data_IF_987140160380
#
_entry.id   IF_987140160380
#
_cell.length_a   1.000
_cell.length_b   1.000
_cell.length_c   1.000
_cell.angle_alpha   90.00
_cell.angle_beta   90.00
_cell.angle_gamma   90.00
#
_symmetry.space_group_name_H-M   'P 1'
#
loop_
_entity.id
_entity.type
_entity.pdbx_description
1 polymer ?
#
# COMPACT_ATOMS: atom_id res chain seq x y z
N UNK A 1 -31.36 2.12 -3.58
CA UNK A 1 -32.69 2.65 -3.71
C UNK A 1 -33.62 1.76 -3.81
N UNK A 2 -34.70 1.37 -3.37
CA UNK A 2 -35.89 0.41 -3.49
C UNK A 2 -37.25 1.21 -4.01
N UNK A 3 -37.55 -0.03 -4.85
CA UNK A 3 -38.82 -0.33 -5.43
C UNK A 3 -38.81 -1.76 -6.48
N UNK A 4 -39.48 -2.38 -6.79
CA UNK A 4 -40.64 -3.04 -6.24
C UNK A 4 -41.23 -4.09 -7.21
N UNK A 5 -41.76 -5.54 -6.67
CA UNK A 5 -41.79 -6.44 -7.30
C UNK A 5 -43.19 -6.21 -8.37
N UNK A 6 -43.19 -6.85 -9.64
CA UNK A 6 -44.08 -7.50 -10.18
C UNK A 6 -43.87 -9.29 -10.41
N UNK A 7 -45.33 -9.99 -10.01
CA UNK A 7 -45.51 -10.78 -10.18
C UNK A 7 -46.13 -11.09 -11.79
N UNK A 8 -45.80 -12.10 -12.76
CA UNK A 8 -47.10 -12.72 -13.98
C UNK A 8 -46.59 -13.94 -14.18
N UNK A 9 -47.26 -15.04 -13.40
CA UNK A 9 -47.31 -16.49 -13.76
C UNK A 9 -47.72 -16.71 -15.36
N UNK A 10 -47.04 -17.59 -15.67
CA UNK A 10 -47.58 -18.31 -16.53
C UNK A 10 -46.15 -19.31 -17.60
N UNK A 11 -46.78 -20.46 -17.60
CA UNK A 11 -46.29 -21.39 -18.00
C UNK A 11 -45.49 -21.84 -19.39
N UNK A 12 -43.86 -22.57 -19.32
CA UNK A 12 -43.69 -23.56 -19.62
C UNK A 12 -42.10 -23.71 -20.22
N UNK A 13 -41.12 -24.41 -19.38
CA UNK A 13 -40.41 -25.41 -20.24
C UNK A 13 -39.31 -25.10 -20.90
N UNK A 14 -38.18 -26.26 -20.79
CA UNK A 14 -36.75 -26.17 -21.29
C UNK A 14 -35.54 -25.99 -21.34
N UNK A 15 -34.83 -26.32 -20.80
CA UNK A 15 -32.94 -26.52 -20.65
C UNK A 15 -32.16 -25.29 -19.73
N UNK A 16 -31.66 -25.69 -18.80
CA UNK A 16 -30.70 -24.87 -17.93
C UNK A 16 -29.11 -25.01 -18.34
N UNK A 17 -28.76 -24.17 -18.91
CA UNK A 17 -27.18 -24.07 -19.12
C UNK A 17 -27.10 -22.51 -19.03
N UNK A 18 -27.39 -21.80 -17.85
CA UNK A 18 -26.80 -20.63 -18.18
C UNK A 18 -24.91 -20.32 -18.05
N UNK A 19 -24.49 -19.69 -18.74
CA UNK A 19 -23.07 -19.59 -18.90
C UNK A 19 -22.91 -17.95 -18.60
N UNK A 20 -22.52 -17.36 -17.33
CA UNK A 20 -22.26 -16.34 -16.52
C UNK A 20 -21.02 -15.67 -17.35
N UNK A 21 -21.38 -15.24 -18.62
CA UNK A 21 -20.69 -14.04 -19.13
C UNK A 21 -20.59 -13.07 -18.72
N UNK A 22 -19.75 -12.55 -17.88
CA UNK A 22 -19.54 -11.25 -17.11
C UNK A 22 -19.45 -10.13 -18.81
N UNK A 23 -20.41 -9.27 -19.28
CA UNK A 23 -20.70 -8.33 -20.21
C UNK A 23 -20.23 -7.16 -19.56
N UNK A 24 -19.46 -6.28 -20.14
CA UNK A 24 -18.57 -4.89 -19.47
C UNK A 24 -20.14 -4.39 -20.25
N UNK A 25 -20.42 -3.76 -19.22
CA UNK A 25 -21.83 -2.65 -19.31
C UNK A 25 -21.29 -1.11 -19.00
N UNK A 26 -20.57 -0.59 -19.73
CA UNK A 26 -20.65 1.19 -19.67
C UNK A 26 -22.26 1.77 -19.22
N UNK A 27 -22.47 1.67 -17.83
CA UNK A 27 -23.40 2.82 -17.63
C UNK A 27 -22.95 3.95 -16.83
N UNK A 28 -22.91 4.80 -17.44
CA UNK A 28 -22.76 6.41 -17.53
C UNK A 28 -23.50 6.58 -15.86
N UNK A 29 -22.52 6.62 -15.43
CA UNK A 29 -23.21 7.23 -13.88
C UNK A 29 -22.94 8.53 -14.16
N UNK A 30 -24.60 8.50 -13.15
CA UNK A 30 -25.16 10.35 -13.41
C UNK A 30 -24.41 10.70 -12.18
N UNK A 31 -24.09 12.13 -12.70
CA UNK A 31 -22.81 13.42 -11.86
C UNK A 31 -23.99 13.56 -10.56
N UNK A 32 -23.69 12.91 -9.37
CA UNK A 32 -24.28 13.23 -8.80
C UNK A 32 -23.74 14.55 -7.67
N UNK A 33 -24.21 15.52 -8.24
CA UNK A 33 -23.82 16.82 -7.21
C UNK A 33 -22.16 17.46 -6.66
N UNK A 34 -21.47 16.98 -6.69
CA UNK A 34 -19.95 17.38 -6.92
C UNK A 34 -19.74 18.96 -6.32
N UNK A 35 -20.76 19.76 -6.52
CA UNK A 35 -20.68 21.03 -6.31
C UNK A 35 -20.42 21.55 -4.66
N UNK A 36 -21.45 20.94 -4.37
CA UNK A 36 -21.28 22.00 -2.76
C UNK A 36 -20.69 21.05 -1.89
N UNK A 37 -19.64 20.61 -1.93
CA UNK A 37 -18.53 19.76 -1.23
C UNK A 37 -17.20 20.28 -1.39
N UNK A 38 -17.21 21.05 -2.64
CA UNK A 38 -15.48 22.02 -2.87
C UNK A 38 -15.11 23.53 -1.85
N UNK A 39 -16.90 23.93 -1.53
CA UNK A 39 -16.73 25.28 -0.43
C UNK A 39 -15.86 24.64 0.81
N UNK A 40 -15.83 23.55 1.30
CA UNK A 40 -15.45 23.46 2.59
C UNK A 40 -14.28 22.48 2.79
N UNK A 41 -13.57 22.08 1.97
CA UNK A 41 -12.63 21.00 1.75
C UNK A 41 -11.41 21.37 0.77
N UNK A 42 -11.85 22.15 -0.23
CA UNK A 42 -10.63 22.45 -0.94
C UNK A 42 -11.07 21.53 -2.08
N UNK A 43 -10.14 21.66 -2.93
CA UNK A 43 -9.92 20.85 -4.40
C UNK A 43 -9.10 19.32 -3.87
N UNK A 44 -9.39 18.25 -3.93
CA UNK A 44 -9.37 16.65 -3.15
C UNK A 44 -8.24 16.14 -4.53
N UNK A 45 -6.99 16.15 -4.24
CA UNK A 45 -5.76 15.58 -4.52
C UNK A 45 -6.13 14.32 -4.33
N UNK A 46 -6.03 13.02 -5.74
CA UNK A 46 -6.13 11.39 -5.38
C UNK A 46 -4.89 11.38 -5.78
N UNK A 47 -4.23 10.14 -5.07
CA UNK A 47 -3.10 9.54 -5.56
C UNK A 47 -3.81 8.29 -5.89
N UNK A 48 -3.20 7.56 -6.84
CA UNK A 48 -3.78 6.08 -7.54
C UNK A 48 -2.85 4.84 -6.68
N UNK A 49 -3.61 3.57 -5.96
CA UNK A 49 -3.61 2.51 -5.09
C UNK A 49 -2.17 1.93 -6.15
N UNK A 50 -0.95 2.07 -5.40
CA UNK A 50 0.59 1.56 -5.92
C UNK A 50 0.01 -0.23 -6.29
N UNK A 51 -0.39 -0.74 -5.15
CA UNK A 51 -0.82 -2.18 -5.35
C UNK A 51 -1.80 -2.62 -6.43
N UNK A 52 -2.50 -1.98 -6.50
CA UNK A 52 -3.42 -1.82 -8.10
C UNK A 52 -2.59 -1.85 -9.56
N UNK A 53 -1.69 -0.61 -9.06
CA UNK A 53 -1.15 -0.74 -10.26
C UNK A 53 -0.32 -1.62 -10.88
N UNK A 54 0.68 -1.82 -9.49
CA UNK A 54 1.49 -2.96 -9.59
C UNK A 54 0.88 -4.35 -10.04
N UNK A 55 -0.42 -4.56 -9.76
CA UNK A 55 -1.19 -5.77 -10.16
C UNK A 55 -1.21 -5.65 -11.66
N UNK A 56 -1.87 -4.39 -12.29
CA UNK A 56 -1.69 -4.35 -13.89
C UNK A 56 -0.87 -4.56 -14.53
N UNK A 57 0.76 -4.17 -14.08
CA UNK A 57 2.35 -4.20 -14.63
C UNK A 57 2.12 -5.69 -14.51
N UNK A 58 2.41 -6.61 -13.48
CA UNK A 58 2.32 -8.31 -13.49
C UNK A 58 1.34 -8.97 -14.28
N UNK A 59 0.24 -8.50 -14.23
CA UNK A 59 -1.16 -8.97 -15.53
C UNK A 59 0.16 -8.97 -16.91
N UNK A 60 0.55 -8.56 -17.01
CA UNK A 60 1.35 -8.94 -18.22
C UNK A 60 1.58 -9.99 -18.69
N UNK A 61 1.99 -10.80 -17.49
CA UNK A 61 2.33 -12.65 -17.49
C UNK A 61 1.24 -13.29 -18.42
N UNK A 62 -0.60 -12.66 -17.89
CA UNK A 62 -1.26 -13.55 -18.77
C UNK A 62 -1.66 -12.78 -20.16
N UNK A 63 -0.84 -11.88 -20.91
CA UNK A 63 -0.65 -11.25 -22.15
C UNK A 63 0.50 -11.84 -22.68
N UNK A 64 1.55 -12.39 -22.33
CA UNK A 64 2.64 -12.75 -22.98
C UNK A 64 2.30 -14.40 -23.71
N UNK A 65 1.73 -14.79 -24.97
CA UNK A 65 1.18 -16.28 -24.95
C UNK A 65 2.32 -17.13 -24.91
N UNK A 66 3.34 -16.96 -24.60
CA UNK A 66 4.49 -18.17 -24.47
C UNK A 66 4.35 -18.44 -22.67
N UNK A 67 4.22 -17.35 -22.08
CA UNK A 67 4.35 -17.16 -20.90
C UNK A 67 2.81 -17.91 -20.14
N UNK A 68 1.56 -17.66 -20.58
CA UNK A 68 0.42 -17.52 -20.44
C UNK A 68 0.00 -19.25 -20.55
N UNK A 69 1.21 -19.98 -22.08
CA UNK A 69 1.10 -20.91 -22.29
C UNK A 69 1.54 -22.02 -21.22
N UNK A 70 2.50 -21.59 -20.74
CA UNK A 70 3.28 -22.27 -19.23
C UNK A 70 2.45 -22.33 -18.12
N UNK A 71 2.01 -21.40 -18.09
CA UNK A 71 0.83 -21.41 -16.54
C UNK A 71 -0.32 -21.93 -16.81
N UNK A 72 -0.71 -22.09 -17.97
CA UNK A 72 -2.15 -22.90 -18.17
C UNK A 72 -1.46 -24.20 -18.07
N UNK A 73 -0.79 -24.94 -18.51
CA UNK A 73 -0.16 -26.07 -18.56
C UNK A 73 -0.24 -26.44 -16.49
N UNK A 74 0.94 -25.37 -16.08
CA UNK A 74 0.77 -25.58 -14.64
C UNK A 74 -0.86 -25.70 -13.86
N UNK A 75 -1.48 -24.76 -14.51
CA UNK A 75 -2.66 -24.86 -13.84
C UNK A 75 -3.40 -26.42 -14.12
N UNK A 76 -3.25 -26.80 -15.24
CA UNK A 76 -3.85 -28.05 -15.36
C UNK A 76 -3.58 -29.02 -14.75
N UNK A 77 -2.63 -29.25 -14.52
CA UNK A 77 -1.03 -30.26 -13.52
C UNK A 77 -2.42 -30.21 -12.46
N UNK A 78 -2.30 -28.81 -12.03
CA UNK A 78 -2.36 -28.45 -10.30
C UNK A 78 -4.35 -28.88 -10.04
N UNK A 79 -4.94 -28.45 -10.98
CA UNK A 79 -6.37 -29.13 -11.14
C UNK A 79 -6.68 -30.78 -11.41
N UNK A 80 -5.88 -31.54 -11.82
CA UNK A 80 -5.29 -33.04 -11.82
C UNK A 80 -5.14 -33.24 -10.41
N UNK A 81 -4.18 -32.63 -9.95
CA UNK A 81 -4.16 -33.19 -8.58
C UNK A 81 -5.28 -33.07 -7.85
N UNK A 82 -5.74 -31.53 -8.05
CA UNK A 82 -7.02 -30.82 -6.86
C UNK A 82 -8.19 -31.83 -7.14
N UNK A 83 -8.09 -32.77 -8.14
CA UNK A 83 -9.36 -33.19 -8.38
C UNK A 83 -9.78 -34.80 -7.76
N UNK A 84 -8.08 -35.18 -7.90
CA UNK A 84 -7.97 -36.38 -7.55
C UNK A 84 -7.38 -36.84 -6.19
N UNK A 85 -8.91 -37.00 -5.25
CA UNK A 85 -8.44 -37.73 -3.81
C UNK A 85 -7.16 -38.67 -4.02
N UNK A 86 -6.69 -39.73 -4.60
CA UNK A 86 -5.58 -40.56 -4.53
C UNK A 86 -3.93 -39.80 -5.12
N UNK A 87 -4.72 -38.85 -5.38
CA UNK A 87 -3.08 -38.17 -6.28
C UNK A 87 -3.07 -36.99 -4.84
N UNK A 88 -3.96 -36.42 -4.05
CA UNK A 88 -3.70 -35.61 -2.92
C UNK A 88 -3.26 -36.12 -1.94
N UNK A 89 -3.71 -37.58 -1.55
CA UNK A 89 -3.27 -38.66 -0.30
C UNK A 89 -1.89 -39.00 -0.50
N UNK A 90 -1.78 -39.43 -1.65
CA UNK A 90 0.06 -39.66 -2.33
C UNK A 90 0.77 -38.45 -1.76
N UNK A 91 0.30 -37.11 -2.45
CA UNK A 91 1.04 -36.00 -2.79
C UNK A 91 1.19 -35.77 -0.64
N UNK A 92 0.43 -35.63 -0.12
CA UNK A 92 0.31 -35.65 1.35
C UNK A 92 1.36 -36.79 2.41
N UNK A 93 1.15 -37.68 1.72
CA UNK A 93 1.80 -38.81 2.35
C UNK A 93 3.63 -38.70 2.28
N UNK A 94 4.23 -38.28 0.97
CA UNK A 94 5.33 -37.59 0.58
C UNK A 94 5.92 -36.38 1.29
N UNK A 95 4.87 -35.34 1.46
CA UNK A 95 5.69 -34.15 1.92
C UNK A 95 4.88 -33.87 2.57
N UNK A 96 3.44 -33.80 3.49
CA UNK A 96 2.56 -33.42 4.01
C UNK A 96 1.82 -31.88 3.47
N UNK A 97 2.41 -31.62 2.13
CA UNK A 97 1.49 -30.31 1.43
C UNK A 97 1.00 -30.60 0.55
N UNK A 98 -0.15 -29.65 0.10
CA UNK A 98 -0.85 -29.94 -1.46
C UNK A 98 -0.50 -28.50 -2.26
N UNK A 99 -0.74 -28.93 -3.30
CA UNK A 99 -0.83 -28.17 -4.75
C UNK A 99 -1.93 -27.32 -4.22
N UNK A 100 -2.07 -25.49 -4.83
CA UNK A 100 -3.01 -24.60 -4.20
C UNK A 100 -3.67 -24.01 -5.68
N UNK A 101 -4.60 -23.74 -5.81
CA UNK A 101 -5.26 -23.13 -7.07
C UNK A 101 -5.24 -22.05 -7.02
N UNK A 102 -4.58 -21.34 -8.48
CA UNK A 102 -5.11 -19.57 -8.47
C UNK A 102 -6.28 -19.30 -8.93
N UNK A 103 -6.29 -18.11 -9.07
CA UNK A 103 -7.14 -16.85 -9.65
C UNK A 103 -6.33 -16.27 -10.89
N UNK A 104 -6.63 -16.50 -11.65
CA UNK A 104 -5.85 -15.56 -12.76
C UNK A 104 -6.07 -14.66 -13.18
N UNK A 105 -7.31 -13.87 -12.90
CA UNK A 105 -7.35 -12.35 -11.98
C UNK A 105 -6.41 -11.66 -11.10
N UNK A 106 -6.02 -12.67 -10.25
CA UNK A 106 -4.77 -11.87 -9.23
C UNK A 106 -3.29 -12.50 -9.46
N UNK A 107 -2.79 -11.86 -9.57
CA UNK A 107 -1.46 -12.41 -9.81
C UNK A 107 -0.72 -12.83 -8.44
N UNK A 108 -0.88 -12.26 -7.60
CA UNK A 108 -0.69 -13.16 -6.26
C UNK A 108 -0.78 -14.43 -5.86
N UNK A 109 -2.08 -14.92 -6.21
CA UNK A 109 -2.67 -16.30 -6.33
C UNK A 109 -1.67 -17.17 -7.39
N UNK A 110 -1.58 -16.23 -8.62
CA UNK A 110 -0.63 -17.36 -9.32
C UNK A 110 1.10 -17.66 -8.80
N UNK A 111 1.41 -16.41 -8.30
CA UNK A 111 2.60 -16.36 -8.07
C UNK A 111 3.08 -17.34 -6.56
N UNK A 112 2.03 -17.70 -5.98
CA UNK A 112 1.68 -18.29 -4.80
C UNK A 112 1.55 -20.00 -5.54
N UNK A 113 0.72 -20.20 -6.46
CA UNK A 113 0.52 -21.85 -7.06
C UNK A 113 2.15 -21.78 -7.72
N UNK A 114 2.89 -21.26 -8.69
CA UNK A 114 3.94 -21.48 -8.50
C UNK A 114 5.13 -21.64 -7.78
N UNK A 115 5.34 -21.05 -6.61
CA UNK A 115 5.77 -21.25 -5.64
C UNK A 115 5.68 -22.45 -4.67
N UNK A 116 4.42 -22.30 -4.47
CA UNK A 116 4.18 -24.46 -4.28
C UNK A 116 4.71 -25.54 -5.08
N UNK A 117 3.95 -25.02 -6.28
CA UNK A 117 4.19 -25.97 -7.56
C UNK A 117 5.90 -26.44 -7.48
N UNK A 118 6.73 -25.77 -7.39
CA UNK A 118 7.95 -25.52 -7.57
C UNK A 118 9.07 -26.26 -5.84
N UNK A 119 8.25 -25.95 -5.04
CA UNK A 119 8.86 -25.81 -3.63
C UNK A 119 8.25 -27.59 -3.55
N UNK A 120 7.06 -28.47 -4.38
CA UNK A 120 7.06 -29.95 -4.05
C UNK A 120 6.92 -30.55 -5.22
N UNK A 121 8.37 -30.06 -6.41
CA UNK A 121 8.25 -30.53 -7.70
C UNK A 121 8.37 -32.01 -7.92
N UNK A 122 9.64 -32.55 -6.77
CA UNK A 122 10.19 -33.92 -7.14
C UNK A 122 9.05 -34.88 -6.79
N UNK A 123 8.33 -34.37 -5.53
CA UNK A 123 7.26 -34.95 -5.36
C UNK A 123 6.10 -35.00 -6.02
N UNK A 124 5.58 -34.18 -6.87
CA UNK A 124 4.78 -33.93 -7.95
C UNK A 124 4.79 -35.02 -9.01
N UNK A 125 6.60 -34.58 -9.75
CA UNK A 125 6.90 -35.37 -10.84
C UNK A 125 6.34 -36.78 -10.34
N UNK A 126 6.79 -37.31 -9.30
CA UNK A 126 7.01 -38.87 -9.08
C UNK A 126 5.66 -38.86 -8.74
N UNK A 127 4.50 -38.52 -8.29
CA UNK A 127 3.39 -39.17 -7.89
C UNK A 127 2.64 -38.86 -9.93
N UNK A 128 2.91 -37.92 -10.19
CA UNK A 128 2.26 -37.74 -11.66
C UNK A 128 2.24 -39.11 -12.56
N UNK A 129 3.66 -39.74 -12.37
CA UNK A 129 4.52 -40.86 -12.98
C UNK A 129 4.05 -41.90 -12.61
N UNK A 130 3.44 -41.96 -11.08
CA UNK A 130 2.81 -43.34 -10.88
C UNK A 130 1.01 -43.22 -11.00
N UNK A 131 0.71 -42.16 -11.55
CA UNK A 131 -0.72 -42.35 -11.88
C UNK A 131 -0.78 -42.22 -13.28
N UNK A 132 0.35 -42.21 -13.89
CA UNK A 132 0.66 -42.11 -15.55
C UNK A 132 0.16 -41.01 -15.89
N UNK A 133 0.10 -39.37 -15.93
CA UNK A 133 -0.57 -38.56 -15.65
C UNK A 133 1.20 -37.52 -16.89
N UNK A 134 0.97 -36.94 -17.46
CA UNK A 134 1.39 -36.14 -18.18
C UNK A 134 2.56 -35.04 -17.05
N UNK A 135 2.92 -34.70 -16.82
CA UNK A 135 3.64 -33.59 -15.88
C UNK A 135 4.30 -32.83 -16.81
N UNK A 136 4.56 -31.49 -16.30
CA UNK A 136 5.54 -30.73 -16.93
C UNK A 136 6.87 -31.29 -17.12
N UNK A 137 7.65 -30.63 -18.48
CA UNK A 137 8.77 -31.91 -18.80
C UNK A 137 9.62 -30.28 -18.21
N UNK A 138 11.35 -31.00 -17.85
CA UNK A 138 12.45 -30.44 -16.65
C UNK A 138 12.57 -29.28 -17.56
N UNK A 139 12.18 -28.76 -18.94
CA UNK A 139 12.94 -27.47 -19.20
C UNK A 139 11.30 -26.43 -18.84
N UNK A 140 10.35 -27.12 -18.78
CA UNK A 140 9.53 -26.26 -18.13
C UNK A 140 8.91 -25.79 -16.83
N UNK A 141 9.84 -26.90 -16.02
CA UNK A 141 9.89 -26.29 -14.75
C UNK A 141 11.08 -25.31 -14.41
N UNK A 142 12.05 -25.34 -15.20
CA UNK A 142 13.29 -24.45 -15.20
C UNK A 142 12.71 -23.12 -15.61
N UNK A 143 11.56 -23.46 -16.60
CA UNK A 143 11.11 -21.75 -16.73
C UNK A 143 10.40 -21.56 -15.97
N UNK A 144 9.66 -22.03 -15.03
CA UNK A 144 8.60 -21.58 -14.19
C UNK A 144 9.76 -21.16 -12.94
N UNK A 145 10.87 -21.79 -12.78
CA UNK A 145 11.94 -21.57 -11.74
C UNK A 145 12.39 -19.80 -12.20
N UNK A 146 12.58 -19.91 -13.33
CA UNK A 146 12.84 -18.38 -14.09
C UNK A 146 11.82 -17.46 -13.61
N UNK A 147 10.79 -17.52 -14.01
CA UNK A 147 9.65 -16.61 -14.04
C UNK A 147 9.23 -16.60 -12.55
N UNK A 148 9.39 -17.49 -11.56
CA UNK A 148 9.40 -17.16 -10.18
C UNK A 148 10.74 -15.82 -9.92
N UNK A 149 11.45 -16.46 -10.20
CA UNK A 149 12.38 -14.80 -9.66
C UNK A 149 12.53 -13.87 -10.20
N UNK A 150 11.62 -13.60 -11.69
CA UNK A 150 11.32 -12.30 -12.36
C UNK A 150 9.83 -11.89 -11.34
N UNK A 151 9.47 -12.61 -11.03
CA UNK A 151 8.00 -12.01 -10.18
C UNK A 151 8.30 -12.14 -8.51
N UNK A 152 9.60 -12.70 -8.00
CA UNK A 152 9.84 -12.34 -6.53
C UNK A 152 9.91 -10.87 -6.01
N UNK A 153 10.92 -9.68 -6.49
CA UNK A 153 10.64 -8.70 -6.05
C UNK A 153 9.17 -8.29 -6.13
N UNK A 154 8.70 -8.22 -7.28
CA UNK A 154 7.13 -7.74 -7.19
C UNK A 154 6.42 -8.55 -6.29
N UNK A 155 6.13 -9.61 -5.71
CA UNK A 155 5.84 -10.31 -4.15
C UNK A 155 5.80 -10.02 -2.79
N UNK A 156 7.53 -9.02 -2.90
CA UNK A 156 7.79 -8.83 -1.54
C UNK A 156 7.23 -7.59 -1.63
N UNK A 157 7.60 -6.45 -2.71
CA UNK A 157 7.33 -5.27 -2.54
C UNK A 157 5.50 -4.87 -2.79
N UNK A 158 4.55 -5.69 -3.08
CA UNK A 158 3.41 -6.24 -2.81
C UNK A 158 3.05 -6.22 -1.35
N UNK A 159 3.67 -6.85 -1.31
CA UNK A 159 3.34 -7.49 0.82
C UNK A 159 3.63 -6.94 1.35
N UNK A 160 4.84 -5.46 1.31
CA UNK A 160 5.04 -4.84 2.41
C UNK A 160 4.44 -3.43 1.67
N UNK A 161 3.72 -3.04 0.56
CA UNK A 161 3.37 -1.65 0.22
C UNK A 161 1.53 -2.25 0.77
N UNK A 162 1.10 -3.28 1.04
CA UNK A 162 -0.02 -3.94 1.30
C UNK A 162 -0.20 -3.60 2.97
N UNK A 163 0.84 -3.23 3.97
CA UNK A 163 0.75 -3.16 4.97
C UNK A 163 -0.28 -1.70 5.31
N UNK A 164 -1.25 -2.07 6.57
CA UNK A 164 -2.08 -1.00 7.08
C UNK A 164 -1.80 0.50 7.06
N UNK A 165 -0.13 0.56 7.69
CA UNK A 165 0.32 2.18 7.90
C UNK A 165 1.56 2.26 6.95
N UNK A 166 2.21 3.56 7.12
CA UNK A 166 3.57 3.71 6.71
C UNK A 166 3.66 3.31 5.16
N UNK A 167 3.34 3.17 4.49
CA UNK A 167 3.67 2.47 2.96
C UNK A 167 4.22 3.63 1.59
N UNK A 168 3.85 4.66 1.85
CA UNK A 168 3.90 5.41 1.14
C UNK A 168 5.53 6.10 1.15
N UNK A 169 5.63 6.09 1.89
CA UNK A 169 7.41 6.44 1.69
C UNK A 169 8.33 5.09 1.33
N UNK A 170 7.68 4.01 1.06
CA UNK A 170 8.15 2.97 0.63
C UNK A 170 8.24 2.64 -0.57
N UNK A 171 7.01 4.06 -1.46
CA UNK A 171 6.64 3.42 -3.57
C UNK A 171 8.14 3.98 -3.59
N UNK A 172 8.72 5.12 -3.71
CA UNK A 172 10.20 5.49 -4.43
C UNK A 172 10.84 4.29 -4.73
N UNK A 173 11.75 4.00 -3.26
CA UNK A 173 12.56 2.85 -3.80
C UNK A 173 11.99 1.53 -3.99
N UNK A 174 10.90 1.20 -3.67
CA UNK A 174 10.38 -0.24 -3.86
C UNK A 174 10.05 -0.56 -5.66
N UNK A 175 9.86 1.22 -6.24
CA UNK A 175 9.79 1.24 -7.67
C UNK A 175 11.21 1.74 -8.35
N UNK A 176 11.73 1.67 -7.77
CA UNK A 176 13.45 2.10 -8.66
C UNK A 176 14.12 1.01 -8.65
N UNK A 177 13.92 0.09 -7.34
CA UNK A 177 14.15 -1.39 -6.76
C UNK A 177 13.68 -2.32 -8.12
N UNK A 178 12.48 -2.12 -8.47
CA UNK A 178 11.94 -3.21 -9.36
C UNK A 178 12.00 -2.72 -11.13
N UNK A 179 12.55 -1.39 -11.18
CA UNK A 179 13.30 -0.87 -12.56
C UNK A 179 14.35 -1.57 -12.55
N UNK A 180 15.60 -1.70 -11.98
CA UNK A 180 16.63 -1.71 -11.83
C UNK A 180 16.83 -3.34 -12.05
N UNK A 181 15.90 -4.51 -10.68
CA UNK A 181 15.20 -6.30 -11.34
C UNK A 181 15.03 -5.95 -12.78
N UNK A 182 14.10 -5.65 -13.27
CA UNK A 182 13.46 -5.72 -14.56
C UNK A 182 14.85 -5.17 -15.34
N UNK A 183 15.15 -4.42 -15.64
CA UNK A 183 16.84 -3.73 -16.33
C UNK A 183 17.20 -4.96 -16.57
N UNK A 184 17.99 -4.82 -15.00
CA UNK A 184 19.04 -6.81 -15.08
C UNK A 184 18.01 -8.11 -16.14
N UNK A 185 16.95 -8.44 -15.45
CA UNK A 185 16.59 -9.45 -15.71
C UNK A 185 16.25 -9.43 -17.31
N UNK A 186 16.33 -8.27 -17.82
CA UNK A 186 15.87 -7.72 -19.92
C UNK A 186 17.31 -8.31 -20.51
N UNK A 187 18.26 -7.99 -19.75
CA UNK A 187 19.72 -8.69 -20.02
C UNK A 187 19.94 -10.61 -19.79
N UNK A 188 19.13 -11.13 -19.22
CA UNK A 188 19.58 -12.34 -19.03
C UNK A 188 19.10 -13.03 -20.01
N UNK A 189 20.38 -14.03 -20.69
CA UNK A 189 19.48 -14.77 -22.17
C UNK A 189 18.85 -16.50 -21.53
N UNK A 190 18.62 -16.38 -20.40
CA UNK A 190 18.08 -18.09 -20.38
C UNK A 190 17.09 -18.89 -20.37
N UNK A 191 16.03 -17.79 -20.49
CA UNK A 191 14.90 -17.67 -20.95
C UNK A 191 14.23 -16.46 -21.97
N UNK A 192 14.31 -16.01 -22.90
CA UNK A 192 13.76 -15.24 -24.59
C UNK A 192 12.75 -14.88 -23.80
N UNK A 193 11.59 -15.38 -23.59
CA UNK A 193 10.38 -14.87 -23.26
C UNK A 193 10.25 -14.38 -21.77
N UNK A 194 10.82 -14.57 -21.23
CA UNK A 194 10.89 -14.34 -19.66
C UNK A 194 11.62 -12.61 -20.07
N UNK A 195 12.35 -13.05 -20.77
CA UNK A 195 13.47 -11.16 -20.96
C UNK A 195 12.28 -10.11 -21.80
N UNK A 196 11.82 -10.57 -22.56
CA UNK A 196 10.77 -10.26 -23.83
C UNK A 196 9.34 -9.34 -22.68
N UNK A 197 9.02 -10.35 -21.84
CA UNK A 197 8.37 -10.13 -20.75
C UNK A 197 8.66 -9.33 -19.79
N UNK A 198 9.65 -8.99 -19.24
CA UNK A 198 10.73 -8.12 -18.17
C UNK A 198 10.31 -7.10 -19.27
N UNK A 199 11.19 -6.91 -20.43
CA UNK A 199 10.98 -5.41 -21.06
C UNK A 199 9.60 -4.70 -21.26
N UNK A 200 8.70 -5.50 -21.35
CA UNK A 200 7.36 -5.05 -21.71
C UNK A 200 6.89 -4.96 -20.53
N UNK A 201 7.40 -5.40 -19.13
CA UNK A 201 6.72 -4.58 -17.72
C UNK A 201 7.79 -3.72 -17.53
N UNK A 202 8.69 -3.45 -17.90
CA UNK A 202 9.63 -1.91 -17.99
C UNK A 202 8.90 -0.77 -18.55
N UNK A 203 8.23 -0.87 -19.85
CA UNK A 203 7.74 -0.26 -20.30
C UNK A 203 6.33 0.29 -19.71
N UNK A 204 5.58 -0.70 -18.88
CA UNK A 204 4.54 -0.67 -18.81
C UNK A 204 4.55 0.17 -17.49
N UNK A 205 5.67 -0.33 -16.89
CA UNK A 205 6.07 0.46 -15.03
C UNK A 205 6.02 2.05 -15.71
N UNK A 206 7.28 2.50 -16.34
CA UNK A 206 7.96 3.83 -16.89
C UNK A 206 6.20 4.15 -17.07
N UNK A 207 5.51 3.70 -17.93
CA UNK A 207 4.35 4.40 -18.29
C UNK A 207 3.03 4.90 -17.38
N UNK A 208 3.06 4.05 -16.03
CA UNK A 208 2.08 4.08 -15.28
C UNK A 208 2.52 4.87 -13.52
N UNK A 209 3.78 4.38 -13.49
CA UNK A 209 4.50 5.24 -12.28
C UNK A 209 5.08 6.42 -12.68
N UNK A 210 5.51 7.01 -14.07
CA UNK A 210 5.07 8.52 -14.68
C UNK A 210 4.82 9.35 -13.35
N UNK A 211 3.51 9.47 -13.11
CA UNK A 211 3.16 10.55 -11.94
C UNK A 211 3.82 10.60 -10.31
N UNK A 212 4.87 9.23 -9.98
CA UNK A 212 5.56 9.27 -9.00
C UNK A 212 7.48 9.62 -9.18
N UNK A 213 7.71 8.79 -10.66
CA UNK A 213 9.03 9.30 -10.72
C UNK A 213 9.14 10.14 -11.88
N UNK A 214 8.14 10.73 -12.54
CA UNK A 214 8.94 11.36 -14.03
C UNK A 214 8.70 13.13 -13.32
N UNK A 215 9.48 13.62 -13.31
CA UNK A 215 9.53 15.11 -12.78
C UNK A 215 8.92 15.66 -13.95
N UNK A 216 8.97 15.25 -15.15
CA UNK A 216 8.48 15.97 -16.25
C UNK A 216 7.05 15.93 -16.71
N UNK A 217 6.14 14.18 -16.47
CA UNK A 217 4.80 14.07 -16.60
C UNK A 217 3.98 14.98 -15.59
N UNK A 218 3.25 15.82 -16.57
CA UNK A 218 2.29 16.74 -16.21
C UNK A 218 1.20 16.28 -14.85
N UNK A 219 1.00 15.15 -14.42
CA UNK A 219 0.45 14.46 -13.37
C UNK A 219 1.80 14.26 -12.27
N UNK A 220 2.71 14.58 -12.47
CA UNK A 220 3.75 14.48 -11.24
C UNK A 220 3.40 14.70 -10.28
N UNK A 221 3.65 14.22 -8.70
CA UNK A 221 2.88 14.15 -7.69
C UNK A 221 4.30 14.00 -6.99
N UNK A 222 4.99 15.39 -6.06
CA UNK A 222 5.85 14.83 -5.14
C UNK A 222 5.93 14.26 -3.93
N UNK A 223 4.41 14.37 -3.71
CA UNK A 223 3.75 13.60 -2.34
C UNK A 223 4.63 12.36 -2.02
N UNK A 224 4.57 10.95 -2.52
CA UNK A 224 5.38 9.82 -2.71
C UNK A 224 7.58 10.06 -2.06
N UNK A 225 7.28 11.23 -3.31
CA UNK A 225 8.99 11.12 -2.86
C UNK A 225 9.33 12.51 -2.04
N UNK A 226 8.08 12.81 -1.04
CA UNK A 226 8.59 13.92 0.22
C UNK A 226 8.42 12.79 1.31
N UNK A 227 7.20 11.43 0.85
CA UNK A 227 6.99 10.92 2.16
C UNK A 227 8.38 9.91 2.67
N UNK A 228 8.90 9.73 1.24
CA UNK A 228 10.41 8.89 1.21
C UNK A 228 11.17 9.69 1.81
N UNK A 229 11.19 10.73 1.35
CA UNK A 229 12.36 11.74 1.91
C UNK A 229 12.66 11.95 3.44
N UNK A 230 11.14 11.76 4.11
CA UNK A 230 11.35 12.25 5.39
C UNK A 230 11.35 10.85 6.31
N UNK A 231 10.86 9.81 5.66
CA UNK A 231 11.39 8.55 6.47
C UNK A 231 12.81 8.01 6.98
N UNK A 232 13.32 7.89 7.83
CA UNK A 232 14.41 7.64 8.19
C UNK A 232 15.27 6.40 7.55
N UNK A 233 14.16 5.57 7.27
CA UNK A 233 14.31 4.43 7.08
C UNK A 233 14.96 3.82 5.85
N UNK A 234 14.25 5.18 4.90
CA UNK A 234 15.15 4.92 3.44
C UNK A 234 15.82 5.97 3.21
N UNK A 235 15.97 6.89 3.50
CA UNK A 235 16.05 8.35 3.62
C UNK A 235 17.58 8.22 3.47
N UNK A 236 18.25 7.35 4.38
CA UNK A 236 19.77 7.59 4.39
C UNK A 236 20.21 7.04 2.61
N UNK A 237 19.82 5.38 2.45
CA UNK A 237 20.21 5.29 1.43
C UNK A 237 20.11 5.62 0.29
N UNK A 238 18.51 6.60 0.18
CA UNK A 238 18.23 7.37 -1.00
C UNK A 238 18.33 9.03 -1.03
N UNK A 239 18.84 9.36 -0.39
CA UNK A 239 19.70 10.71 -0.03
C UNK A 239 21.08 10.88 -0.01
N UNK A 240 21.62 9.80 0.34
CA UNK A 240 23.57 10.18 0.71
C UNK A 240 23.99 9.48 -0.39
N UNK A 241 23.63 8.39 -0.63
CA UNK A 241 24.36 7.44 -1.54
C UNK A 241 24.23 7.82 -3.42
N UNK A 242 23.02 8.18 -3.41
CA UNK A 242 22.37 8.21 -4.95
C UNK A 242 23.23 9.52 -5.61
N UNK A 243 24.14 9.31 -6.95
CA UNK A 243 24.36 9.66 -7.94
C UNK A 243 23.76 9.95 -9.07
N UNK A 244 22.88 9.31 -9.11
CA UNK A 244 21.71 9.60 -10.12
C UNK A 244 20.88 10.51 -10.41
N UNK A 245 20.91 11.55 -11.46
CA UNK A 245 20.61 12.67 -11.75
C UNK A 245 18.80 12.68 -11.69
N UNK A 246 18.68 11.89 -12.06
CA UNK A 246 16.71 11.56 -11.66
C UNK A 246 16.33 11.67 -10.76
N UNK A 247 16.77 11.05 -9.78
CA UNK A 247 16.57 11.24 -8.29
C UNK A 247 17.21 11.99 -7.33
N UNK A 248 17.93 12.72 -7.72
CA UNK A 248 18.68 13.59 -6.94
C UNK A 248 17.12 15.27 -7.56
N UNK A 249 17.01 14.93 -8.84
CA UNK A 249 15.70 15.89 -9.30
C UNK A 249 14.32 15.67 -8.28
N UNK A 250 13.93 15.13 -8.37
CA UNK A 250 13.24 13.57 -7.56
C UNK A 250 13.06 14.00 -6.10
N UNK A 251 13.94 14.18 -5.61
CA UNK A 251 14.44 14.89 -4.26
C UNK A 251 14.12 16.39 -3.90
N UNK A 252 15.08 17.42 -5.35
CA UNK A 252 14.48 18.55 -5.02
C UNK A 252 13.21 18.87 -5.03
N UNK A 253 12.59 18.26 -5.97
CA UNK A 253 10.85 18.47 -6.33
C UNK A 253 10.07 18.61 -4.62
N UNK A 254 10.40 17.03 -3.95
CA UNK A 254 10.30 16.70 -2.52
C UNK A 254 10.56 17.62 -0.91
N UNK A 255 11.67 18.35 -1.63
CA UNK A 255 12.10 19.43 -0.62
C UNK A 255 11.40 20.60 -0.44
N UNK A 256 11.12 21.10 -2.38
CA UNK A 256 10.11 22.48 -2.85
C UNK A 256 8.66 21.68 -2.02
N UNK A 257 8.37 20.92 -1.91
CA UNK A 257 6.62 20.78 -1.79
C UNK A 257 6.91 21.40 -0.36
N UNK A 258 7.67 19.92 0.48
CA UNK A 258 7.78 20.05 2.09
C UNK A 258 8.05 22.01 2.73
N UNK A 259 9.13 22.34 1.79
CA UNK A 259 9.11 24.27 2.01
C UNK A 259 7.85 24.36 2.13
N UNK A 260 6.66 24.30 0.60
CA UNK A 260 5.55 24.98 0.69
C UNK A 260 4.48 24.45 1.09
N UNK A 261 4.54 23.19 1.45
CA UNK A 261 3.30 22.50 2.26
C UNK A 261 3.67 23.22 4.03
N UNK A 262 4.68 23.29 4.84
CA UNK A 262 4.46 23.65 5.78
C UNK A 262 4.12 25.36 6.23
N UNK A 263 2.94 25.63 6.35
CA UNK A 263 2.76 27.01 6.49
C UNK A 263 3.34 27.67 7.75
N UNK A 264 3.62 28.38 7.13
CA UNK A 264 4.46 29.36 8.20
C UNK A 264 3.11 30.11 9.09
N UNK A 265 3.09 29.65 10.52
CA UNK A 265 2.32 29.92 11.72
C UNK A 265 2.47 31.44 11.34
N UNK A 266 1.74 32.33 10.90
CA UNK A 266 1.37 33.76 11.62
C UNK A 266 1.16 33.57 12.60
N UNK A 267 2.04 33.88 13.76
CA UNK A 267 1.31 34.14 15.20
C UNK A 267 0.13 35.85 15.46
N UNK A 268 -0.56 34.67 15.31
CA UNK A 268 -1.65 35.81 16.01
C UNK A 268 -0.96 36.34 17.35
N UNK A 269 -0.90 37.57 16.79
CA UNK A 269 -0.57 38.64 18.29
C UNK A 269 -2.27 38.59 19.12
N UNK A 270 -1.87 37.79 20.33
CA UNK A 270 -3.29 37.71 21.32
C UNK A 270 -2.46 39.36 21.67
N UNK A 271 -3.21 40.57 20.69
CA UNK A 271 -3.61 42.02 21.21
C UNK A 271 -4.26 41.73 22.54
N UNK A 272 -3.99 41.73 23.57
CA UNK A 272 -4.73 42.36 24.84
C UNK A 272 -3.81 43.52 25.57
N UNK A 273 -4.38 44.91 24.66
CA UNK A 273 -4.37 45.87 25.64
C UNK A 273 -5.95 46.16 25.49
N UNK A 274 -6.72 46.60 26.66
CA UNK A 274 -5.96 47.42 27.89
C UNK A 274 -7.56 47.21 28.95
N UNK A 275 -7.73 47.69 29.69
CA UNK A 275 -8.67 47.71 30.60
C UNK A 275 -8.37 47.52 32.19
N UNK A 276 -8.03 47.70 32.96
CA UNK A 276 -8.36 49.06 33.90
C UNK A 276 -7.63 49.21 35.05
N UNK A 277 -6.87 50.43 35.06
CA UNK A 277 -6.25 50.78 36.18
C UNK A 277 -7.41 51.59 37.12
N UNK A 278 -7.96 50.43 38.57
CA UNK A 278 -8.74 51.23 39.67
C UNK A 278 -8.02 50.38 41.28
N UNK A 279 -7.12 51.15 41.46
CA UNK A 279 -7.01 51.18 42.71
C UNK A 279 -8.29 51.04 44.13
N UNK A 280 -8.77 50.11 44.90
CA UNK A 280 -8.76 50.44 46.15
C UNK A 280 -8.71 48.77 46.97
N UNK A 281 -8.88 48.48 47.76
CA UNK A 281 -9.22 47.70 48.72
C UNK A 281 -10.76 47.41 49.12
N UNK A 282 -11.00 45.57 48.96
CA UNK A 282 -11.44 44.90 50.55
C UNK A 282 -11.40 43.99 50.04
N UNK A 283 -11.73 43.02 51.22
CA UNK A 283 -11.19 41.54 51.73
C UNK A 283 -11.96 40.50 51.08
N UNK A 284 -11.76 39.27 51.04
CA UNK A 284 -12.13 37.75 51.38
C UNK A 284 -12.98 37.39 49.97
N UNK A 285 -12.58 36.24 49.77
CA UNK A 285 -12.56 35.08 49.23
C UNK A 285 -13.46 34.36 47.87
N UNK A 286 -12.81 34.08 46.90
CA UNK A 286 -12.95 33.48 45.62
C UNK A 286 -13.00 32.27 45.96
N UNK A 287 -13.63 30.95 45.29
CA UNK A 287 -13.09 29.69 45.30
C UNK A 287 -12.08 29.60 44.15
N UNK A 288 -11.30 28.87 44.47
CA UNK A 288 -9.92 28.95 43.23
C UNK A 288 -10.48 27.49 42.36
N UNK A 289 -9.84 27.30 41.05
CA UNK A 289 -9.87 26.09 40.26
C UNK A 289 -8.74 25.53 40.88
N UNK A 290 -9.34 23.74 40.53
CA UNK A 290 -8.47 22.65 41.21
C UNK A 290 -7.14 23.05 40.63
N UNK A 291 -6.43 23.17 41.91
CA UNK A 291 -4.90 22.47 41.42
C UNK A 291 -4.51 21.22 41.48
N UNK A 292 -3.64 20.69 40.59
CA UNK A 292 -3.08 19.45 40.65
C UNK A 292 -2.30 18.73 41.92
N UNK A 293 -2.69 17.67 42.27
CA UNK A 293 -2.39 16.98 44.06
C UNK A 293 -1.19 16.92 44.29
N UNK A 294 -0.16 17.14 43.76
CA UNK A 294 0.94 16.97 44.20
C UNK A 294 2.12 18.30 43.54
N UNK A 295 2.67 19.40 44.48
CA UNK A 295 3.63 20.18 44.38
C UNK A 295 4.47 20.07 43.77
N UNK A 296 5.25 18.62 44.10
CA UNK A 296 6.29 18.37 44.03
C UNK A 296 7.06 18.05 42.63
N UNK A 297 5.91 17.61 41.72
CA UNK A 297 6.24 17.39 40.10
C UNK A 297 6.26 18.74 39.35
N UNK A 298 6.41 20.25 39.40
CA UNK A 298 6.41 21.03 39.46
C UNK A 298 8.13 21.63 38.91
N UNK A 299 8.53 20.82 38.20
CA UNK A 299 9.92 21.55 37.72
C UNK A 299 9.54 23.13 37.66
N UNK A 300 9.84 24.32 38.12
CA UNK A 300 9.69 25.72 37.46
C UNK A 300 10.46 25.65 36.24
N UNK A 301 9.70 25.68 35.18
CA UNK A 301 10.03 25.63 34.04
C UNK A 301 10.67 27.07 33.57
N UNK A 302 12.10 27.50 33.80
CA UNK A 302 12.61 29.02 33.49
C UNK A 302 11.62 29.13 32.19
N UNK A 303 11.09 29.96 31.82
CA UNK A 303 11.01 30.43 30.60
C UNK A 303 11.58 30.08 29.18
N UNK A 304 11.13 29.08 28.84
CA UNK A 304 12.52 28.77 27.35
C UNK A 304 13.06 30.02 26.72
N UNK A 305 14.09 30.20 26.47
CA UNK A 305 14.34 30.99 25.89
C UNK A 305 13.99 30.68 24.46
N UNK A 306 13.18 32.07 24.10
CA UNK A 306 12.76 31.96 22.61
C UNK A 306 14.19 32.21 21.65
N UNK A 307 14.50 30.36 20.95
CA UNK A 307 15.24 30.52 20.11
C UNK A 307 14.71 31.05 19.16
N UNK A 308 15.40 31.50 18.39
CA UNK A 308 15.02 31.74 17.40
C UNK A 308 14.46 30.97 16.33
N UNK A 309 13.17 30.35 15.60
CA UNK A 309 12.46 29.27 15.31
C UNK A 309 13.00 29.23 14.05
N UNK A 310 13.88 28.16 13.55
CA UNK A 310 14.73 27.95 13.28
C UNK A 310 13.60 27.89 11.46
N UNK A 311 14.08 28.31 10.42
CA UNK A 311 13.62 28.07 9.03
C UNK A 311 13.39 26.61 8.54
N UNK A 312 12.47 26.45 8.03
CA UNK A 312 12.11 24.95 7.24
C UNK A 312 13.08 24.63 6.49
N UNK A 313 13.72 25.34 5.98
CA UNK A 313 15.21 25.07 5.00
C UNK A 313 16.38 24.69 6.04
N UNK A 314 16.24 25.12 7.26
CA UNK A 314 17.58 24.98 8.06
C UNK A 314 17.13 23.63 9.01
N UNK A 315 15.53 23.71 9.61
CA UNK A 315 15.41 22.10 9.88
C UNK A 315 15.25 20.86 8.81
N UNK A 316 15.27 21.06 7.59
CA UNK A 316 15.17 20.61 6.40
C UNK A 316 17.01 19.85 6.38
N UNK A 317 17.81 21.12 6.39
CA UNK A 317 19.64 20.78 6.36
C UNK A 317 20.14 19.91 7.34
N UNK A 318 19.17 20.43 8.46
CA UNK A 318 19.63 19.49 9.74
C UNK A 318 19.66 18.39 9.87
N UNK A 319 18.20 17.99 9.46
CA UNK A 319 17.70 16.41 9.38
C UNK A 319 18.34 15.51 8.27
N UNK A 320 18.69 16.03 7.17
CA UNK A 320 20.38 15.38 6.05
C UNK A 320 21.14 14.99 6.46
N UNK A 321 21.93 16.29 7.74
CA UNK A 321 23.17 16.04 8.54
C UNK A 321 22.74 15.29 9.06
N UNK A 322 21.86 14.75 9.99
CA UNK A 322 21.66 13.82 11.01
C UNK A 322 21.70 12.64 10.61
N UNK A 323 21.13 12.02 9.42
CA UNK A 323 20.94 11.25 8.92
C UNK A 323 22.11 10.19 8.45
N UNK A 324 23.09 11.27 8.12
CA UNK A 324 24.25 11.06 8.04
C UNK A 324 25.26 10.35 9.00
N UNK A 325 24.84 10.66 10.06
CA UNK A 325 25.29 10.34 11.34
C UNK A 325 24.13 9.26 12.90
N UNK A 326 23.16 9.23 11.94
CA UNK A 326 22.21 7.93 12.78
C UNK A 326 22.12 6.64 12.59
N UNK A 327 22.87 5.84 13.25
CA UNK A 327 22.82 4.20 12.67
C UNK A 327 21.66 3.50 13.30
N UNK A 328 20.31 4.24 13.75
CA UNK A 328 19.10 4.01 14.50
C UNK A 328 18.13 4.52 14.01
N UNK A 329 16.54 3.81 13.15
CA UNK A 329 15.76 4.84 13.03
C UNK A 329 14.64 4.75 14.58
N UNK A 330 14.94 4.61 15.48
CA UNK A 330 13.91 4.60 16.88
C UNK A 330 14.41 5.47 17.73
N UNK A 331 15.56 5.48 17.66
CA UNK A 331 16.25 7.20 18.40
C UNK A 331 16.02 8.20 17.73
N UNK A 332 15.48 8.14 16.36
CA UNK A 332 15.25 9.05 15.61
C UNK A 332 13.63 10.21 16.05
N UNK A 333 12.99 9.29 16.40
CA UNK A 333 11.38 9.58 16.56
C UNK A 333 12.06 10.44 18.13
N UNK A 334 12.38 9.79 18.76
CA UNK A 334 12.49 10.55 20.30
C UNK A 334 13.34 11.60 19.99
N UNK A 335 14.58 11.97 19.45
CA UNK A 335 15.11 13.04 19.21
C UNK A 335 14.29 14.37 18.53
N UNK A 336 13.30 13.65 17.48
CA UNK A 336 12.74 14.80 16.68
C UNK A 336 11.51 15.65 17.38
N UNK A 337 11.14 15.25 19.01
CA UNK A 337 10.07 16.14 19.53
C UNK A 337 10.90 17.51 20.15
N UNK A 338 12.09 17.58 19.99
CA UNK A 338 12.59 18.83 20.77
C UNK A 338 13.78 19.83 19.35
N UNK A 339 13.64 18.98 18.62
CA UNK A 339 15.05 19.76 17.25
C UNK A 339 13.96 20.14 15.80
N UNK A 340 12.81 19.57 15.69
CA UNK A 340 12.50 19.38 14.41
C UNK A 340 10.41 20.16 13.97
N UNK A 341 10.23 21.23 14.84
CA UNK A 341 9.20 22.03 15.66
C UNK A 341 8.02 22.04 14.11
N UNK A 342 8.88 22.50 13.16
CA UNK A 342 7.54 21.97 11.67
C UNK A 342 7.85 21.36 10.97
N UNK A 343 8.61 20.64 10.66
CA UNK A 343 9.01 19.50 9.72
C UNK A 343 8.28 18.43 10.21
N UNK A 344 8.48 17.96 11.80
CA UNK A 344 7.55 16.77 12.30
C UNK A 344 6.14 16.80 12.06
N UNK A 345 5.39 17.80 12.46
CA UNK A 345 3.92 17.42 11.56
C UNK A 345 3.70 16.95 10.73
N UNK A 346 4.67 17.31 10.18
CA UNK A 346 4.13 17.51 8.16
C UNK A 346 4.74 16.09 7.91
N UNK A 347 6.30 15.38 8.32
CA UNK A 347 6.49 14.31 8.60
C UNK A 347 5.76 13.32 8.98
N UNK A 348 5.09 13.13 10.00
CA UNK A 348 3.95 12.26 10.74
C UNK A 348 2.97 12.07 9.69
N UNK A 349 2.13 13.15 9.09
CA UNK A 349 1.19 13.32 8.05
C UNK A 349 1.43 12.22 7.06
N UNK A 350 2.53 12.65 6.49
CA UNK A 350 3.02 11.81 5.37
C UNK A 350 3.38 10.27 5.68
N UNK A 351 4.44 10.06 6.43
CA UNK A 351 4.35 8.68 7.14
C UNK A 351 2.95 8.12 7.14
N UNK A 352 1.72 8.81 7.84
CA UNK A 352 1.31 7.78 7.99
C UNK A 352 0.55 7.48 6.81
N UNK A 353 0.79 8.14 6.34
CA UNK A 353 -0.01 7.40 4.15
C UNK A 353 -0.09 6.42 4.13
N UNK A 354 -0.92 5.19 3.46
CA UNK A 354 -0.68 4.15 2.89
C UNK A 354 -0.58 4.24 1.41
N UNK A 355 0.54 3.41 0.66
CA UNK A 355 0.29 3.11 -0.69
C UNK A 355 -0.90 2.44 -1.34
N UNK A 356 -1.21 2.14 -0.40
CA UNK A 356 -2.96 0.52 -0.88
C UNK A 356 -4.06 0.94 -0.08
N UNK A 357 -5.26 0.35 -1.01
CA UNK A 357 -6.29 0.38 -0.25
C UNK A 357 -6.30 -0.73 0.30
N UNK A 358 -5.52 -1.69 -0.03
CA UNK A 358 -5.64 -3.09 0.40
C UNK A 358 -6.44 -3.23 2.02
N UNK A 359 -5.86 -2.38 3.06
CA UNK A 359 -6.06 -2.26 4.22
C UNK A 359 -7.84 -2.39 4.18
N UNK A 360 -8.74 -1.52 3.42
CA UNK A 360 -9.89 -0.86 3.26
C UNK A 360 -10.51 -2.27 2.84
N UNK A 361 -9.73 -3.10 1.65
CA UNK A 361 -10.61 -4.12 1.16
C UNK A 361 -10.84 -5.10 2.44
N UNK A 362 -9.77 -5.19 3.42
CA UNK A 362 -9.63 -6.29 4.14
C UNK A 362 -10.71 -6.00 5.35
N UNK A 363 -10.36 -4.22 5.86
CA UNK A 363 -11.84 -3.92 6.49
C UNK A 363 -13.33 -4.60 6.30
N UNK A 364 -13.96 -4.13 4.72
CA UNK A 364 -14.65 -4.32 4.01
C UNK A 364 -14.93 -6.28 3.68
N UNK A 365 -13.69 -6.77 3.63
CA UNK A 365 -14.36 -8.54 3.27
C UNK A 365 -14.49 -8.99 4.70
N UNK A 366 -14.10 -8.81 5.98
CA UNK A 366 -14.15 -9.07 6.93
C UNK A 366 -15.61 -8.12 7.90
N UNK A 367 -16.34 -7.30 7.33
CA UNK A 367 -17.64 -7.30 7.39
C UNK A 367 -18.56 -7.48 6.14
N UNK A 368 -18.24 -8.23 5.26
CA UNK A 368 -19.16 -8.60 4.26
C UNK A 368 -19.79 -9.62 4.19
N UNK A 369 -19.67 -10.63 5.41
CA UNK A 369 -20.45 -11.45 6.03
C UNK A 369 -21.50 -11.09 6.85
N UNK A 370 -21.47 -9.97 7.17
CA UNK A 370 -22.63 -9.41 7.53
C UNK A 370 -23.66 -8.66 6.49
N UNK A 371 -23.25 -8.43 5.56
CA UNK A 371 -23.90 -7.55 4.44
C UNK A 371 -24.23 -8.40 3.20
N UNK A 372 -23.70 -9.63 3.13
CA UNK A 372 -23.93 -11.34 2.11
C UNK A 372 -25.35 -11.48 2.10
N UNK A 373 -25.94 -11.06 2.82
CA UNK A 373 -27.71 -11.78 2.72
C UNK A 373 -27.72 -12.74 3.26
N UNK A 374 -26.90 -13.49 3.92
CA UNK A 374 -27.16 -15.17 4.81
C UNK A 374 -28.19 -13.99 5.77
N UNK A 375 -28.87 -14.31 6.58
CA UNK A 375 -30.28 -13.89 7.35
C UNK A 375 -29.66 -13.61 8.90
N UNK A 376 -29.02 -12.61 8.45
CA UNK A 376 -28.02 -11.72 9.65
C UNK A 376 -29.01 -10.23 10.15
N UNK A 377 -29.86 -10.39 11.27
CA UNK A 377 -30.50 -8.93 11.41
C UNK A 377 -29.47 -8.82 12.79
N UNK A 378 -28.46 -8.19 12.12
CA UNK A 378 -27.83 -7.32 12.97
C UNK A 378 -28.05 -6.50 14.04
N UNK A 379 -27.84 -5.79 14.79
CA UNK A 379 -28.51 -5.43 15.52
C UNK A 379 -28.00 -3.91 16.29
N UNK A 380 -26.80 -3.93 15.04
CA UNK A 380 -26.02 -2.69 15.30
C UNK A 380 -25.68 -2.61 13.70
N UNK A 381 -25.25 -1.03 13.26
CA UNK A 381 -24.64 -0.47 12.35
C UNK A 381 -23.57 -1.27 11.59
N UNK A 382 -23.52 -2.13 10.05
CA UNK A 382 -21.83 -2.00 9.60
C UNK A 382 -20.78 -1.62 9.76
N UNK A 383 -21.10 -0.21 9.76
CA UNK A 383 -20.11 1.32 10.17
C UNK A 383 -19.40 1.01 11.59
N UNK A 384 -20.35 0.59 12.55
CA UNK A 384 -20.26 0.90 13.76
C UNK A 384 -19.71 -0.95 14.30
N UNK A 385 -20.18 -1.61 13.84
CA UNK A 385 -19.25 -3.09 13.90
C UNK A 385 -17.71 -3.15 13.13
N UNK A 386 -18.04 -2.21 11.84
CA UNK A 386 -16.45 -2.17 11.68
C UNK A 386 -15.74 -1.43 12.36
N UNK A 387 -15.81 -0.44 12.65
CA UNK A 387 -15.01 0.24 13.76
C UNK A 387 -14.73 0.14 15.25
N UNK A 388 -15.67 -0.75 15.60
CA UNK A 388 -15.32 -1.28 16.91
C UNK A 388 -14.20 -2.66 16.68
N UNK A 389 -14.72 -3.27 15.23
CA UNK A 389 -13.54 -4.27 15.63
C UNK A 389 -12.13 -4.09 14.80
N UNK A 390 -12.05 -2.78 14.20
CA UNK A 390 -10.53 -2.73 14.26
C UNK A 390 -10.23 -1.79 15.12
N UNK A 391 -10.72 -1.30 16.29
CA UNK A 391 -10.51 -0.73 17.40
C UNK A 391 -10.04 -1.87 18.41
N UNK A 392 -10.74 -3.14 18.54
CA UNK A 392 -10.34 -4.36 19.05
C UNK A 392 -9.68 -4.73 19.44
N UNK A 393 -8.15 -4.48 18.28
CA UNK A 393 -7.33 -5.46 17.94
C UNK A 393 -5.77 -3.93 18.24
N UNK A 394 -6.18 -2.99 18.41
CA UNK A 394 -5.19 -2.33 18.81
C UNK A 394 -4.85 -2.53 20.66
N UNK A 395 -5.67 -2.78 21.53
CA UNK A 395 -5.70 -2.92 23.03
C UNK A 395 -5.08 -4.45 23.62
N UNK A 396 -3.95 -4.98 22.60
CA UNK A 396 -3.15 -5.83 23.37
C UNK A 396 -1.63 -5.24 23.80
#
# INVERSE_FOLDING_TARGET
MVAAFRRNDEEDNESSFEEDSLQDSDEEGEDLDVDESIGRYGTWERTPCVVHTLQLVVNMIQKEPAIKKLLDKLRHLVRLFRKSSVAIERLLGKCGLTLTNDCPTRWSSTYLMMSRALEVKDHVASVAESMTWDSLQPSEWQRLAILKDLLLPFAEHTKVLESDTNSLSLVVPALLDLRGHLSEFSRSRSYKDAATLAQKMSANMELRFALFLDVTDDRFSPLAAAACFVDPCVSAEVLLENEDEEIQDLLKKAEDYITRSVTPRICEEEETDEEENRQAETAETAPLPKQPRFRFFSPSCPARPRTPRASIRQEIQKYKDTLSKAADAQEWMEFCDTVFERLKPLALDLLAMPASQAFAERVFSVTGDLSTGRRNRARTTLERSAFLKLNSGNSS
#
